data_IF_910976460745
#
_entry.id   IF_910976460745
#
_cell.length_a   1.000
_cell.length_b   1.000
_cell.length_c   1.000
_cell.angle_alpha   90.00
_cell.angle_beta   90.00
_cell.angle_gamma   90.00
#
_symmetry.space_group_name_H-M   'P 1'
#
loop_
_entity.id
_entity.type
_entity.pdbx_description
1 polymer ?
#
# COMPACT_ATOMS: atom_id res chain seq x y z
N UNK A 1 -80.74 2.68 32.61
CA UNK A 1 -81.56 2.04 33.49
C UNK A 1 -82.41 0.72 33.28
N UNK A 2 -81.55 -0.49 33.10
CA UNK A 2 -81.83 -1.93 34.11
C UNK A 2 -80.81 -2.71 34.13
N UNK A 3 -80.21 -3.39 35.12
CA UNK A 3 -79.83 -4.49 35.66
C UNK A 3 -80.46 -5.69 35.44
N UNK A 4 -80.03 -6.79 35.41
CA UNK A 4 -79.83 -8.03 36.05
C UNK A 4 -78.96 -9.39 35.43
N UNK A 5 -77.92 -9.41 36.25
CA UNK A 5 -77.58 -10.62 37.22
C UNK A 5 -78.34 -12.00 36.75
N UNK A 6 -77.43 -12.90 36.50
CA UNK A 6 -77.91 -14.07 36.49
C UNK A 6 -75.99 -14.71 37.06
N UNK A 7 -75.92 -15.10 37.87
CA UNK A 7 -76.05 -16.37 39.01
C UNK A 7 -75.47 -17.86 37.94
N UNK A 8 -74.30 -18.40 38.75
CA UNK A 8 -74.20 -18.84 39.87
C UNK A 8 -72.57 -19.08 40.39
N UNK A 9 -72.19 -18.94 41.54
CA UNK A 9 -70.74 -19.74 41.80
C UNK A 9 -70.98 -21.25 42.14
N UNK A 10 -69.81 -21.88 42.05
CA UNK A 10 -68.83 -23.07 42.95
C UNK A 10 -67.53 -22.94 42.70
N UNK A 11 -66.49 -23.31 43.28
CA UNK A 11 -66.71 -23.57 44.92
C UNK A 11 -65.26 -23.63 45.10
N UNK A 12 -64.42 -23.10 46.38
CA UNK A 12 -63.29 -22.78 46.76
C UNK A 12 -62.72 -23.88 47.62
N UNK A 13 -61.23 -23.56 47.67
CA UNK A 13 -60.60 -24.90 48.28
C UNK A 13 -60.12 -25.76 47.38
N UNK A 14 -58.55 -26.14 47.11
CA UNK A 14 -57.65 -26.56 48.12
C UNK A 14 -56.51 -26.24 47.57
N UNK A 15 -55.36 -25.91 48.73
CA UNK A 15 -54.27 -25.92 48.42
C UNK A 15 -52.98 -27.09 48.20
N UNK A 16 -52.29 -26.58 47.38
CA UNK A 16 -50.94 -26.62 47.56
C UNK A 16 -50.42 -27.58 47.61
N UNK A 17 -48.64 -27.52 47.63
CA UNK A 17 -47.84 -28.95 47.62
C UNK A 17 -48.08 -29.80 46.33
N UNK A 18 -46.69 -29.67 45.50
CA UNK A 18 -45.41 -29.47 45.22
C UNK A 18 -44.48 -29.90 44.30
N UNK A 19 -43.34 -28.52 44.74
CA UNK A 19 -41.86 -28.78 43.81
C UNK A 19 -41.84 -30.15 43.11
N UNK A 20 -41.63 -30.09 42.19
CA UNK A 20 -40.30 -31.18 41.20
C UNK A 20 -40.20 -30.94 39.80
N UNK A 21 -39.03 -30.18 39.33
CA UNK A 21 -38.46 -30.53 38.19
C UNK A 21 -37.83 -31.94 38.47
N UNK A 22 -38.39 -32.69 36.97
CA UNK A 22 -37.33 -34.08 36.91
C UNK A 22 -37.75 -33.91 35.28
N UNK A 23 -37.04 -34.22 34.37
CA UNK A 23 -37.00 -34.22 32.83
C UNK A 23 -37.03 -35.84 32.23
N UNK A 24 -37.26 -35.79 30.87
CA UNK A 24 -37.25 -36.84 30.09
C UNK A 24 -38.42 -36.77 29.25
N UNK A 25 -38.20 -36.31 27.89
CA UNK A 25 -37.89 -37.08 26.45
C UNK A 25 -37.38 -36.39 25.31
N UNK A 26 -36.60 -36.19 24.31
CA UNK A 26 -36.34 -36.16 23.30
C UNK A 26 -37.12 -35.29 22.61
N UNK A 27 -36.70 -34.49 21.21
CA UNK A 27 -35.95 -34.92 20.54
C UNK A 27 -35.82 -33.70 19.19
N UNK A 28 -34.27 -34.27 18.55
CA UNK A 28 -34.04 -33.39 17.33
C UNK A 28 -33.95 -31.77 17.13
N UNK A 29 -32.79 -31.46 16.95
CA UNK A 29 -31.88 -31.16 16.00
C UNK A 29 -32.17 -30.59 14.88
N UNK A 30 -31.22 -29.04 15.18
CA UNK A 30 -31.72 -28.28 13.80
C UNK A 30 -30.32 -27.19 13.75
N UNK A 31 -28.63 -27.65 14.16
CA UNK A 31 -27.83 -27.28 13.90
C UNK A 31 -27.71 -26.07 12.56
N UNK A 32 -28.75 -25.15 12.48
CA UNK A 32 -27.82 -23.90 11.47
C UNK A 32 -26.89 -23.29 11.67
N UNK A 33 -25.45 -24.12 11.12
CA UNK A 33 -24.45 -23.25 10.84
C UNK A 33 -24.49 -22.23 10.07
N UNK A 34 -24.58 -21.21 10.13
CA UNK A 34 -24.96 -19.97 8.79
C UNK A 34 -23.44 -19.73 8.55
N UNK A 35 -22.53 -20.56 8.00
CA UNK A 35 -21.37 -20.39 7.29
C UNK A 35 -21.21 -19.61 5.72
N UNK A 36 -21.60 -18.16 5.93
CA UNK A 36 -21.37 -17.61 4.70
C UNK A 36 -20.01 -17.06 4.73
N UNK A 37 -18.69 -18.61 4.39
CA UNK A 37 -17.70 -18.49 4.09
C UNK A 37 -17.15 -18.50 2.83
N UNK A 38 -18.26 -18.79 1.62
CA UNK A 38 -18.56 -18.59 0.32
C UNK A 38 -18.97 -17.64 -0.34
N UNK A 39 -19.44 -16.53 0.08
CA UNK A 39 -19.55 -15.44 -0.42
C UNK A 39 -18.58 -14.24 -0.21
N UNK A 40 -17.56 -14.44 0.79
CA UNK A 40 -16.33 -13.32 0.96
C UNK A 40 -15.04 -13.91 -0.12
N UNK A 41 -15.22 -15.15 -0.88
CA UNK A 41 -14.34 -14.89 -1.34
C UNK A 41 -14.10 -14.83 -3.05
N UNK A 42 -16.11 -14.82 -2.92
CA UNK A 42 -16.65 -14.50 -4.58
C UNK A 42 -16.13 -12.68 -4.17
N UNK A 43 -16.38 -11.95 -3.34
CA UNK A 43 -16.35 -10.97 -3.40
C UNK A 43 -14.96 -10.14 -3.20
N UNK A 44 -14.22 -11.10 -2.93
CA UNK A 44 -12.48 -10.42 -2.62
C UNK A 44 -12.00 -10.84 -4.04
N UNK A 45 -12.77 -11.55 -5.13
CA UNK A 45 -11.94 -11.88 -6.11
C UNK A 45 -12.02 -10.61 -6.97
N UNK A 46 -13.93 -10.32 -7.11
CA UNK A 46 -14.09 -9.37 -7.68
C UNK A 46 -13.53 -7.80 -7.43
N UNK A 47 -13.32 -7.34 -6.23
CA UNK A 47 -12.57 -6.16 -5.72
C UNK A 47 -11.39 -6.17 -6.24
N UNK A 48 -10.62 -7.47 -6.37
CA UNK A 48 -9.03 -7.31 -6.94
C UNK A 48 -9.16 -7.33 -8.06
N UNK A 49 -10.04 -8.03 -8.56
CA UNK A 49 -10.40 -7.64 -10.21
C UNK A 49 -10.52 -6.41 -10.33
N UNK A 50 -11.22 -5.67 -10.01
CA UNK A 50 -11.84 -4.20 -10.21
C UNK A 50 -10.57 -3.58 -10.06
N UNK A 51 -9.68 -3.51 -8.87
CA UNK A 51 -8.56 -2.77 -8.74
C UNK A 51 -7.10 -3.19 -9.30
N UNK A 52 -7.18 -4.01 -10.31
CA UNK A 52 -5.90 -4.44 -11.36
C UNK A 52 -6.88 -3.89 -12.42
N UNK A 53 -7.67 -3.88 -12.63
CA UNK A 53 -8.96 -3.29 -13.79
C UNK A 53 -8.90 -1.65 -14.10
N UNK A 54 -8.97 -1.13 -12.69
CA UNK A 54 -9.13 0.34 -12.50
C UNK A 54 -7.76 1.20 -12.34
N UNK A 55 -6.46 0.44 -11.88
CA UNK A 55 -4.83 0.74 -11.83
C UNK A 55 -4.58 0.23 -13.58
N UNK A 56 -4.89 -0.01 -14.25
CA UNK A 56 -4.31 -0.51 -15.19
C UNK A 56 -5.12 1.29 -16.35
N UNK A 57 -6.26 1.14 -16.22
CA UNK A 57 -6.45 2.55 -16.97
C UNK A 57 -5.91 4.25 -16.65
N UNK A 58 -5.66 3.81 -14.86
CA UNK A 58 -5.08 5.07 -14.67
C UNK A 58 -3.79 5.19 -14.81
N UNK A 59 -3.31 4.34 -15.17
CA UNK A 59 -1.50 4.58 -15.25
C UNK A 59 -1.47 4.83 -17.11
N UNK A 60 -2.02 5.30 -18.12
CA UNK A 60 -2.23 5.02 -19.67
C UNK A 60 -2.35 6.79 -20.07
N UNK A 61 -2.67 7.60 -19.21
CA UNK A 61 -3.29 8.74 -19.48
C UNK A 61 -2.27 10.33 -19.08
N UNK A 62 -1.03 9.89 -18.45
CA UNK A 62 0.05 11.29 -18.68
C UNK A 62 1.66 10.22 -19.52
N UNK A 63 1.38 9.41 -20.15
CA UNK A 63 2.86 9.16 -21.04
C UNK A 63 2.52 10.14 -22.41
N UNK A 64 2.32 11.46 -22.51
CA UNK A 64 2.89 12.33 -23.87
C UNK A 64 3.35 13.02 -23.35
N UNK A 65 5.02 13.24 -22.47
CA UNK A 65 5.95 14.15 -22.91
C UNK A 65 6.69 13.68 -23.93
N UNK A 66 5.80 14.77 -25.12
CA UNK A 66 7.00 14.99 -26.62
C UNK A 66 7.99 16.00 -25.96
N UNK A 67 9.14 15.16 -25.16
CA UNK A 67 10.30 16.48 -25.29
C UNK A 67 11.02 15.98 -26.77
N UNK A 68 11.13 16.78 -28.04
CA UNK A 68 11.79 17.13 -28.90
C UNK A 68 13.02 17.78 -28.18
N UNK A 69 14.53 17.12 -28.04
CA UNK A 69 15.29 17.97 -27.88
C UNK A 69 15.71 18.60 -29.18
N UNK A 70 15.48 19.68 -29.81
CA UNK A 70 16.25 21.06 -30.35
C UNK A 70 17.76 20.10 -30.80
N UNK A 71 17.68 19.70 -32.32
CA UNK A 71 18.98 19.68 -32.60
C UNK A 71 20.16 20.39 -32.10
N UNK A 72 20.46 20.17 -31.12
CA UNK A 72 21.78 20.55 -30.54
C UNK A 72 22.70 19.39 -30.43
N UNK A 73 23.91 19.16 -31.46
CA UNK A 73 24.59 17.76 -30.98
C UNK A 73 25.12 17.90 -29.38
N UNK A 74 24.37 17.74 -28.52
CA UNK A 74 24.40 17.26 -27.00
C UNK A 74 25.14 15.85 -27.19
N UNK A 75 26.30 15.69 -26.45
CA UNK A 75 26.88 14.59 -26.06
C UNK A 75 25.70 13.91 -25.44
N UNK A 76 25.78 12.54 -25.54
CA UNK A 76 24.68 12.05 -24.52
C UNK A 76 24.89 11.81 -22.82
N UNK A 77 24.61 12.45 -22.18
CA UNK A 77 24.65 12.32 -20.60
C UNK A 77 24.70 10.60 -20.64
N UNK A 78 25.92 9.86 -19.99
CA UNK A 78 25.58 8.48 -19.66
C UNK A 78 25.93 8.33 -17.84
N UNK A 79 25.17 7.74 -17.33
CA UNK A 79 25.74 7.32 -15.92
C UNK A 79 26.68 6.18 -15.87
N UNK A 80 27.60 5.97 -15.00
CA UNK A 80 28.22 5.10 -14.70
C UNK A 80 28.55 5.27 -13.03
N UNK A 81 28.88 3.92 -12.50
CA UNK A 81 28.98 3.50 -11.16
C UNK A 81 30.56 3.14 -11.23
N UNK A 82 30.94 3.93 -9.92
CA UNK A 82 32.53 4.24 -10.45
C UNK A 82 32.75 3.37 -9.00
N UNK A 83 33.70 2.76 -7.92
CA UNK A 83 34.28 2.37 -7.05
C UNK A 83 34.88 3.30 -6.36
N UNK A 84 34.84 3.97 -5.17
CA UNK A 84 35.24 4.88 -4.43
C UNK A 84 36.69 4.35 -3.73
N UNK A 85 38.06 5.39 -4.30
CA UNK A 85 39.05 4.92 -3.85
C UNK A 85 39.35 5.80 -2.48
N UNK A 86 40.79 4.35 -1.99
CA UNK A 86 41.32 5.26 -0.54
C UNK A 86 41.70 7.05 -0.98
N UNK A 87 40.95 7.80 -0.53
CA UNK A 87 41.79 9.34 -0.90
C UNK A 87 41.21 10.05 -1.27
N UNK A 88 40.12 9.78 -2.04
CA UNK A 88 38.97 10.17 -3.02
C UNK A 88 38.12 11.22 -2.39
N UNK A 89 37.92 12.67 -2.73
CA UNK A 89 36.94 13.46 -1.92
C UNK A 89 35.80 13.31 -3.29
N UNK A 90 34.30 13.95 -2.74
CA UNK A 90 33.86 14.02 -3.53
C UNK A 90 33.80 15.10 -4.30
N UNK A 91 34.61 16.18 -4.06
CA UNK A 91 35.33 16.86 -4.97
C UNK A 91 36.31 16.91 -5.73
N UNK A 92 36.85 16.00 -5.52
CA UNK A 92 37.87 15.49 -6.92
C UNK A 92 37.21 15.02 -7.89
N UNK A 93 36.47 13.83 -7.27
CA UNK A 93 35.30 13.19 -8.68
C UNK A 93 34.81 13.90 -9.09
N UNK A 94 33.99 14.94 -8.62
CA UNK A 94 33.41 15.89 -9.53
C UNK A 94 33.78 16.83 -10.49
N UNK A 95 35.31 17.29 -9.94
CA UNK A 95 36.20 17.91 -10.64
C UNK A 95 36.28 16.83 -12.19
N UNK A 96 36.51 15.31 -11.72
CA UNK A 96 37.37 14.77 -12.37
C UNK A 96 35.83 14.13 -13.48
N UNK A 97 34.43 14.25 -13.33
CA UNK A 97 33.29 13.72 -13.88
C UNK A 97 32.55 14.81 -14.25
N UNK A 98 32.16 15.74 -13.71
CA UNK A 98 31.80 16.72 -14.57
C UNK A 98 31.62 17.12 -16.12
N UNK A 99 30.57 17.51 -17.08
CA UNK A 99 30.41 18.36 -18.11
C UNK A 99 30.23 19.11 -18.11
N UNK A 100 30.50 20.02 -19.48
CA UNK A 100 30.68 21.26 -19.32
C UNK A 100 28.95 22.40 -19.34
N UNK A 101 28.12 21.38 -19.17
CA UNK A 101 26.62 22.08 -18.97
C UNK A 101 26.98 22.71 -17.31
N UNK A 102 27.55 22.18 -16.64
CA UNK A 102 27.90 22.85 -15.38
C UNK A 102 28.28 23.76 -15.34
N UNK A 103 27.98 24.93 -14.33
CA UNK A 103 28.70 26.13 -14.18
C UNK A 103 29.58 26.43 -13.46
N UNK A 104 29.40 25.18 -12.43
CA UNK A 104 30.69 24.97 -11.55
C UNK A 104 30.51 23.72 -11.05
N UNK A 105 31.72 23.51 -10.11
CA UNK A 105 31.88 21.96 -9.40
C UNK A 105 31.02 21.84 -8.18
N UNK A 106 30.83 23.10 -7.79
CA UNK A 106 29.71 23.08 -6.29
C UNK A 106 28.45 22.03 -7.15
N UNK A 107 27.86 23.11 -8.07
CA UNK A 107 26.61 22.96 -8.68
C UNK A 107 26.79 21.05 -9.06
N UNK A 108 27.60 20.96 -9.43
CA UNK A 108 27.95 19.34 -9.75
C UNK A 108 27.99 18.78 -8.87
N UNK A 109 28.49 18.36 -7.90
CA UNK A 109 28.61 18.07 -6.07
C UNK A 109 27.09 18.10 -5.95
N UNK A 110 25.90 19.02 -5.97
CA UNK A 110 24.44 19.10 -5.33
C UNK A 110 23.96 17.92 -5.98
N UNK A 111 24.44 17.95 -7.28
CA UNK A 111 23.86 16.97 -8.39
C UNK A 111 23.98 15.11 -7.67
N UNK A 112 25.61 15.08 -7.54
CA UNK A 112 26.51 14.02 -7.32
C UNK A 112 25.56 13.00 -5.78
N UNK A 113 25.59 14.70 -5.07
CA UNK A 113 24.46 13.74 -3.49
C UNK A 113 23.06 13.71 -3.79
N UNK A 114 22.17 14.23 -4.83
CA UNK A 114 21.40 14.36 -5.48
C UNK A 114 20.99 12.37 -5.56
N UNK A 115 22.04 12.28 -6.80
CA UNK A 115 21.93 10.66 -7.54
C UNK A 115 22.37 9.89 -6.47
N UNK A 116 23.23 9.97 -5.34
CA UNK A 116 23.36 9.38 -4.94
C UNK A 116 22.66 9.00 -3.09
N UNK A 117 21.91 10.07 -3.29
CA UNK A 117 21.27 10.30 -1.76
C UNK A 117 22.21 10.42 -0.63
N UNK A 118 22.97 11.19 -0.92
CA UNK A 118 24.35 11.84 0.12
C UNK A 118 23.56 12.62 0.82
N UNK A 119 23.67 12.76 2.16
CA UNK A 119 23.41 14.28 2.99
C UNK A 119 24.28 14.94 3.38
N UNK A 120 25.92 15.04 3.32
CA UNK A 120 27.17 15.76 3.16
C UNK A 120 27.64 15.37 2.24
N UNK A 121 29.29 15.23 2.26
CA UNK A 121 29.92 15.41 1.66
C UNK A 121 31.07 13.99 2.03
N UNK A 122 30.55 13.17 2.71
CA UNK A 122 31.23 12.10 3.04
C UNK A 122 30.98 11.16 2.08
N UNK A 123 31.82 11.15 1.54
CA UNK A 123 32.10 9.04 0.79
C UNK A 123 32.91 8.25 1.46
N UNK A 124 32.86 6.73 1.50
CA UNK A 124 33.33 5.88 1.51
C UNK A 124 34.04 4.88 0.99
N UNK A 125 35.59 4.71 0.93
CA UNK A 125 35.92 3.52 -0.16
C UNK A 125 35.68 2.12 0.03
N UNK A 126 35.43 1.77 -0.98
CA UNK A 126 34.73 0.43 -1.67
C UNK A 126 33.30 0.23 -1.63
N UNK A 127 32.81 1.33 -1.65
CA UNK A 127 31.57 1.80 -1.94
C UNK A 127 31.59 2.62 -3.44
N UNK A 128 30.28 2.25 -3.94
CA UNK A 128 29.60 3.00 -5.37
C UNK A 128 29.24 4.44 -5.34
N UNK A 129 29.70 5.47 -6.05
CA UNK A 129 29.20 6.46 -6.62
C UNK A 129 28.80 6.38 -8.06
N UNK A 130 27.19 6.97 -8.74
CA UNK A 130 26.69 6.89 -9.39
C UNK A 130 27.41 8.60 -10.05
N UNK A 131 28.08 8.57 -10.79
CA UNK A 131 28.67 9.93 -11.58
C UNK A 131 27.92 9.98 -13.34
N UNK A 132 27.53 10.78 -13.74
CA UNK A 132 26.99 11.74 -15.06
C UNK A 132 28.26 11.81 -16.06
N UNK A 133 28.03 11.28 -17.07
CA UNK A 133 29.56 11.88 -17.98
C UNK A 133 29.34 12.15 -19.78
N UNK A 134 29.48 12.54 -20.34
CA UNK A 134 29.66 12.81 -21.73
C UNK A 134 30.07 12.32 -22.56
N UNK A 135 29.07 10.80 -23.20
CA UNK A 135 29.83 10.10 -24.46
C UNK A 135 29.95 10.82 -25.84
N UNK A 136 31.25 11.57 -26.00
CA UNK A 136 31.78 12.06 -27.48
C UNK A 136 31.07 11.00 -28.48
N UNK A 137 30.59 11.77 -29.19
CA UNK A 137 29.85 10.48 -30.63
C UNK A 137 31.38 10.81 -32.05
#
# INVERSE_FOLDING_TARGET
MREVYGRGEKDHRTAGLQIRQYGHHGEAAGSRRNRNIGSSLGVLIVLTAVFIFGGVIFNGVLASAHEEPENKTVGSICYKSIEIEQGDTLWELAEEYMTDDYLSVQEYVQDLKRMNHLTDDTIISGQHLIVAYELAG
#
